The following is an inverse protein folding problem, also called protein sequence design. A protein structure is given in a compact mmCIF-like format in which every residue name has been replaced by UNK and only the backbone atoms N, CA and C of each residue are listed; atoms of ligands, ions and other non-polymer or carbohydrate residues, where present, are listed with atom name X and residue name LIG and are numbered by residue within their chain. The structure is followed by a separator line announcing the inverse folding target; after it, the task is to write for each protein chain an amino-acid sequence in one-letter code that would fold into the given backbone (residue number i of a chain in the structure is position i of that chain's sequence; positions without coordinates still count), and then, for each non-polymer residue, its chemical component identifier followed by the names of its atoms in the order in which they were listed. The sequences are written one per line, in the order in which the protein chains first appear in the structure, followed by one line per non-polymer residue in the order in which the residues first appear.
data_IF_730814304570
#
_entry.id   IF_730814304570
#
_cell.length_a   1.000
_cell.length_b   1.000
_cell.length_c   1.000
_cell.angle_alpha   90.00
_cell.angle_beta   90.00
_cell.angle_gamma   90.00
#
_symmetry.space_group_name_H-M   'P 1'
#
loop_
_entity.id
_entity.type
_entity.pdbx_description
1 polymer ?
#
# COMPACT_ATOMS: atom_id res chain seq x y z
N UNK A 1 25.39 48.19 29.78
CA UNK A 1 25.80 46.74 29.69
C UNK A 1 24.57 45.83 29.31
N UNK A 2 24.46 46.07 27.50
CA UNK A 2 23.64 45.00 26.95
C UNK A 2 23.45 43.51 27.18
N UNK A 3 21.80 43.71 27.48
CA UNK A 3 22.03 41.69 27.85
C UNK A 3 21.89 41.00 26.50
N UNK A 4 22.07 40.05 25.52
CA UNK A 4 22.03 39.74 24.55
C UNK A 4 20.68 38.97 24.54
N UNK A 5 19.94 38.87 24.19
CA UNK A 5 18.18 37.73 23.87
C UNK A 5 19.14 36.86 23.02
N UNK A 6 19.21 35.32 23.45
CA UNK A 6 19.34 34.03 22.52
C UNK A 6 17.80 33.80 22.17
N UNK A 7 17.51 33.83 20.76
CA UNK A 7 16.25 33.01 20.51
C UNK A 7 16.80 31.69 19.94
N UNK A 8 16.38 30.95 20.49
CA UNK A 8 16.29 29.40 20.22
C UNK A 8 15.20 28.75 19.07
N UNK A 9 15.36 29.09 17.62
CA UNK A 9 14.58 28.11 17.17
C UNK A 9 14.66 27.31 16.58
N UNK A 10 13.87 25.99 17.32
CA UNK A 10 14.32 25.01 17.41
C UNK A 10 12.88 24.79 15.86
N UNK A 11 13.98 24.45 14.57
CA UNK A 11 13.13 23.89 13.45
C UNK A 11 12.67 22.83 13.86
N UNK A 12 11.29 22.14 13.89
CA UNK A 12 10.49 21.61 13.38
C UNK A 12 11.60 20.86 12.29
N UNK A 13 11.71 19.87 12.09
CA UNK A 13 12.12 19.01 10.94
C UNK A 13 11.07 18.37 10.65
N UNK A 14 10.25 19.28 9.10
CA UNK A 14 9.36 18.16 8.66
C UNK A 14 9.54 17.36 7.83
N UNK A 15 10.20 16.10 8.28
CA UNK A 15 10.84 14.88 7.46
C UNK A 15 9.04 14.75 6.55
N UNK A 16 9.20 15.39 5.32
CA UNK A 16 8.74 15.35 4.06
C UNK A 16 8.63 13.52 3.99
N UNK A 17 8.77 12.65 4.72
CA UNK A 17 8.60 11.32 4.22
C UNK A 17 7.31 11.28 3.03
N UNK A 18 7.62 10.72 1.80
CA UNK A 18 6.75 10.74 0.81
C UNK A 18 6.48 9.17 1.50
N UNK A 19 5.70 8.99 2.05
CA UNK A 19 4.64 7.68 2.49
C UNK A 19 3.34 8.28 2.28
N UNK A 20 2.74 8.34 1.17
CA UNK A 20 1.72 7.70 0.82
C UNK A 20 0.91 6.88 2.21
N UNK A 21 -0.24 7.00 2.30
CA UNK A 21 -1.24 7.32 3.45
C UNK A 21 -2.48 6.96 3.88
N UNK A 22 -2.89 6.65 4.90
CA UNK A 22 -4.74 6.16 5.11
C UNK A 22 -5.80 6.83 4.62
N UNK A 23 -6.34 6.27 3.77
CA UNK A 23 -7.84 7.02 2.82
C UNK A 23 -8.19 7.52 4.41
N UNK A 24 -8.90 8.72 4.21
CA UNK A 24 -9.49 8.78 5.36
C UNK A 24 -11.11 8.76 5.20
N UNK A 25 -11.61 8.40 3.34
CA UNK A 25 -13.18 8.38 3.27
C UNK A 25 -12.99 6.52 2.44
N UNK A 26 -14.33 6.01 2.73
CA UNK A 26 -14.98 4.49 1.42
C UNK A 26 -15.36 4.03 2.89
N UNK A 27 -15.53 2.73 2.53
CA UNK A 27 -15.92 2.01 3.18
C UNK A 27 -14.84 1.42 3.88
N UNK A 28 -15.01 1.23 5.42
CA UNK A 28 -14.72 0.38 6.71
C UNK A 28 -14.18 -0.52 6.60
N UNK A 29 -13.06 -1.41 6.78
CA UNK A 29 -12.77 -2.58 6.22
C UNK A 29 -13.46 -3.36 7.61
N UNK A 30 -13.73 -2.82 8.52
CA UNK A 30 -14.49 -3.83 9.87
C UNK A 30 -14.70 -4.99 9.72
N UNK A 31 -15.77 -6.06 9.73
CA UNK A 31 -16.00 -7.29 9.84
C UNK A 31 -15.63 -7.83 8.88
N UNK A 32 -14.95 -6.90 7.40
CA UNK A 32 -14.33 -8.08 6.20
C UNK A 32 -13.02 -7.93 6.33
N UNK A 33 -12.39 -7.25 7.26
CA UNK A 33 -10.85 -7.01 7.20
C UNK A 33 -10.47 -8.44 6.91
N UNK A 34 -10.62 -9.47 7.36
CA UNK A 34 -10.32 -10.88 7.34
C UNK A 34 -10.73 -11.44 5.65
N UNK A 35 -12.19 -11.19 5.28
CA UNK A 35 -11.99 -11.47 3.79
C UNK A 35 -10.85 -10.98 2.86
N UNK A 36 -10.55 -9.83 3.09
CA UNK A 36 -9.88 -8.86 2.30
C UNK A 36 -8.21 -9.59 2.53
N UNK A 37 -8.10 -10.09 3.64
CA UNK A 37 -6.90 -10.18 3.66
C UNK A 37 -6.73 -11.77 3.01
N UNK A 38 -7.41 -12.99 3.00
CA UNK A 38 -7.63 -13.69 2.63
C UNK A 38 -7.77 -13.81 0.95
N UNK A 39 -8.37 -12.67 0.26
CA UNK A 39 -8.09 -11.86 -1.28
C UNK A 39 -7.33 -11.68 -1.67
N UNK A 40 -5.82 -10.85 -0.69
CA UNK A 40 -5.14 -10.49 -1.12
C UNK A 40 -4.04 -11.98 -1.06
N UNK A 41 -4.32 -13.12 -0.11
CA UNK A 41 -3.76 -14.31 -0.18
C UNK A 41 -3.82 -15.58 -1.79
N UNK A 42 -4.75 -15.10 -2.02
CA UNK A 42 -5.10 -15.86 -3.31
C UNK A 42 -4.47 -14.58 -4.34
N UNK A 43 -4.67 -13.72 -4.22
CA UNK A 43 -4.28 -12.69 -5.54
C UNK A 43 -2.59 -12.59 -5.21
N UNK A 44 -1.86 -12.68 -4.53
CA UNK A 44 -0.44 -12.64 -4.35
C UNK A 44 0.13 -14.29 -4.57
N UNK A 45 -0.52 -15.01 -4.94
CA UNK A 45 0.07 -16.69 -4.88
C UNK A 45 0.41 -16.91 -6.47
N UNK A 46 1.91 -16.96 -6.84
CA UNK A 46 1.68 -17.24 -8.29
C UNK A 46 1.46 -18.23 -8.75
N UNK A 47 0.55 -19.22 -8.45
CA UNK A 47 -0.24 -20.00 -8.87
C UNK A 47 -1.50 -19.62 -9.07
N UNK A 48 -1.78 -18.96 -9.20
CA UNK A 48 -3.49 -18.07 -8.93
C UNK A 48 -3.13 -17.15 -10.46
N UNK A 49 -4.43 -18.04 -11.30
CA UNK A 49 -4.50 -17.03 -12.42
C UNK A 49 -5.35 -15.80 -12.45
N UNK A 50 -4.63 -14.63 -13.21
CA UNK A 50 -5.04 -12.95 -13.07
C UNK A 50 -4.82 -12.60 -11.50
N UNK A 51 -3.71 -13.43 -10.61
CA UNK A 51 -3.11 -12.87 -9.62
C UNK A 51 -2.24 -11.78 -10.28
N UNK A 52 -1.63 -10.95 -9.04
CA UNK A 52 -0.67 -10.06 -8.95
C UNK A 52 0.72 -10.24 -9.63
N UNK A 53 0.97 -11.63 -9.09
CA UNK A 53 2.71 -12.55 -9.10
C UNK A 53 2.28 -13.01 -10.59
N UNK A 54 1.33 -13.61 -11.19
CA UNK A 54 1.49 -14.69 -12.77
C UNK A 54 2.05 -13.72 -13.48
N UNK A 55 2.59 -12.70 -13.85
CA UNK A 55 3.40 -12.11 -14.53
C UNK A 55 4.08 -10.41 -13.76
N UNK A 56 5.42 -10.38 -14.79
CA UNK A 56 6.20 -9.87 -14.29
C UNK A 56 5.50 -8.16 -14.13
N UNK A 57 6.43 -7.35 -13.64
CA UNK A 57 5.58 -5.70 -13.74
C UNK A 57 6.54 -4.98 -14.87
N UNK A 58 6.48 -4.34 -16.09
CA UNK A 58 7.14 -3.41 -16.82
C UNK A 58 7.41 -2.17 -16.12
N UNK A 59 8.12 -1.12 -16.20
CA UNK A 59 8.39 0.43 -15.35
C UNK A 59 7.46 0.82 -15.68
N UNK A 60 6.75 1.82 -14.64
CA UNK A 60 5.52 2.43 -14.71
C UNK A 60 4.39 1.90 -14.88
N UNK A 61 4.31 0.35 -14.80
CA UNK A 61 3.35 -0.53 -14.90
C UNK A 61 2.27 -0.47 -13.90
N UNK A 62 0.94 -0.33 -13.86
CA UNK A 62 -0.36 -0.63 -12.00
C UNK A 62 -0.71 -1.62 -12.76
N UNK A 63 -0.94 -2.48 -11.94
CA UNK A 63 -2.20 -3.74 -11.78
C UNK A 63 -3.21 -3.31 -10.96
N UNK A 64 -4.13 -3.58 -11.08
CA UNK A 64 -5.46 -3.60 -10.18
C UNK A 64 -6.16 -4.48 -10.26
N UNK A 65 -6.80 -4.96 -9.43
CA UNK A 65 -8.16 -6.02 -9.14
C UNK A 65 -8.51 -6.18 -8.19
N UNK A 66 -10.11 -6.31 -8.69
CA UNK A 66 -10.98 -6.06 -7.41
C UNK A 66 -11.48 -6.77 -7.11
N UNK A 67 -12.29 -6.80 -6.08
CA UNK A 67 -12.50 -8.40 -5.57
C UNK A 67 -14.19 -8.34 -4.34
N UNK A 68 -14.89 -9.03 -5.10
CA UNK A 68 -16.21 -9.01 -3.93
C UNK A 68 -16.02 -9.94 -2.66
N UNK A 69 -15.95 -9.16 -1.58
CA UNK A 69 -15.72 -9.54 -0.30
C UNK A 69 -17.11 -10.02 0.26
N UNK A 70 -17.51 -10.97 1.56
CA UNK A 70 -18.63 -11.62 1.73
C UNK A 70 -19.96 -10.72 1.66
N UNK A 71 -20.08 -9.33 2.20
CA UNK A 71 -20.85 -8.47 2.53
C UNK A 71 -21.54 -8.39 1.16
N UNK A 72 -20.62 -8.57 -0.12
CA UNK A 72 -20.87 -8.14 -1.71
C UNK A 72 -20.47 -6.27 -1.17
N UNK A 73 -19.58 -6.07 -0.36
CA UNK A 73 -18.57 -5.05 -0.41
C UNK A 73 -17.42 -5.47 -1.79
N UNK A 74 -17.12 -4.06 -2.31
CA UNK A 74 -15.52 -4.69 -2.74
C UNK A 74 -14.91 -3.63 -2.27
N UNK A 75 -13.22 -4.93 -2.50
CA UNK A 75 -12.33 -3.97 -1.90
C UNK A 75 -11.20 -4.13 -3.37
N UNK A 76 -10.81 -2.86 -3.92
CA UNK A 76 -10.14 -2.60 -5.13
C UNK A 76 -8.35 -2.46 -4.48
N UNK A 77 -7.51 -3.34 -5.26
CA UNK A 77 -6.54 -3.21 -4.51
C UNK A 77 -5.19 -3.47 -5.93
N UNK A 78 -4.44 -3.03 -5.62
CA UNK A 78 -3.62 -2.25 -6.97
C UNK A 78 -1.99 -2.15 -6.42
N UNK A 79 -0.96 -2.42 -7.28
CA UNK A 79 0.61 -2.28 -7.00
C UNK A 79 1.01 -1.71 -8.31
N UNK A 80 1.85 -0.87 -8.23
CA UNK A 80 2.31 0.24 -9.10
C UNK A 80 4.26 -0.13 -9.37
N UNK A 81 4.73 -0.51 -10.08
CA UNK A 81 6.02 -0.93 -10.45
C UNK A 81 6.53 0.89 -10.91
N UNK A 82 6.90 1.66 -10.36
CA UNK A 82 7.57 2.66 -10.01
C UNK A 82 9.01 2.50 -10.75
N UNK A 83 9.81 1.76 -10.41
CA UNK A 83 11.22 1.25 -10.59
C UNK A 83 11.59 1.39 -12.26
N UNK A 84 12.90 1.04 -12.62
CA UNK A 84 13.09 0.96 -13.75
C UNK A 84 13.05 -0.87 -14.40
N UNK A 85 13.21 -0.68 -15.63
CA UNK A 85 13.41 -2.27 -16.42
C UNK A 85 11.96 -3.06 -15.97
N UNK A 86 11.69 -4.25 -16.32
CA UNK A 86 10.65 -5.93 -15.91
C UNK A 86 11.60 -6.00 -14.74
N UNK A 87 10.36 -6.73 -13.63
CA UNK A 87 10.48 -7.09 -12.59
C UNK A 87 9.19 -8.08 -12.28
N UNK A 88 9.76 -9.02 -12.05
CA UNK A 88 8.68 -9.88 -10.73
C UNK A 88 8.54 -9.36 -9.27
N UNK A 89 7.35 -9.41 -8.67
CA UNK A 89 7.07 -9.42 -7.59
C UNK A 89 7.12 -10.60 -6.73
N UNK A 90 7.60 -10.75 -5.29
CA UNK A 90 7.93 -11.97 -4.78
C UNK A 90 6.54 -12.13 -4.13
N UNK A 91 5.95 -13.29 -4.11
CA UNK A 91 4.44 -13.48 -3.20
C UNK A 91 4.71 -13.12 -1.93
N UNK A 92 5.71 -13.25 -1.12
CA UNK A 92 5.73 -13.11 0.10
C UNK A 92 5.79 -11.30 0.04
N UNK A 93 6.46 -10.48 -0.67
CA UNK A 93 6.04 -9.30 -0.56
C UNK A 93 4.50 -8.64 -0.72
N UNK A 94 3.95 -8.93 -2.25
CA UNK A 94 2.42 -8.74 -2.79
C UNK A 94 1.84 -8.99 -1.88
N UNK A 95 2.14 -9.81 -0.53
CA UNK A 95 0.65 -10.20 0.78
C UNK A 95 1.25 -9.78 1.78
N UNK A 96 2.71 -9.48 2.28
CA UNK A 96 3.21 -8.50 3.00
C UNK A 96 2.15 -7.27 3.41
N UNK A 97 2.75 -6.81 2.29
CA UNK A 97 2.79 -5.37 1.79
C UNK A 97 1.31 -4.81 1.44
N UNK A 98 0.39 -5.76 0.85
CA UNK A 98 -1.12 -5.18 0.65
C UNK A 98 -1.63 -5.30 2.17
N UNK A 99 -1.19 -6.44 2.77
CA UNK A 99 -1.91 -7.02 4.18
C UNK A 99 -1.26 -5.51 5.02
N UNK A 100 -0.23 -4.72 4.71
CA UNK A 100 -0.07 -4.00 5.86
C UNK A 100 -0.81 -2.69 5.37
N UNK A 101 -1.53 -2.37 4.54
CA UNK A 101 -2.60 -1.50 3.95
C UNK A 101 -3.74 -2.07 4.67
N UNK A 102 -4.21 -2.94 4.61
CA UNK A 102 -5.50 -4.05 5.23
C UNK A 102 -5.41 -3.05 6.70
N UNK A 103 -4.41 -3.90 7.13
CA UNK A 103 -4.58 -3.63 9.12
C UNK A 103 -4.16 -2.27 9.42
N UNK A 104 -3.22 -1.46 9.07
CA UNK A 104 -2.76 -0.09 8.91
C UNK A 104 -3.89 1.10 9.37
N UNK A 105 -5.22 0.35 8.49
CA UNK A 105 -5.70 1.44 7.68
C UNK A 105 -7.32 0.85 7.30
N UNK A 106 -8.01 1.74 8.77
CA UNK A 106 -9.25 1.89 8.68
C UNK A 106 -9.88 1.86 7.24
N UNK A 107 -9.57 2.39 6.13
CA UNK A 107 -10.09 2.47 4.71
C UNK A 107 -9.57 1.97 4.16
N UNK A 108 -8.52 1.31 3.73
CA UNK A 108 -7.40 1.22 3.13
C UNK A 108 -6.42 2.22 3.26
N UNK A 109 -5.39 2.23 2.01
CA UNK A 109 -4.15 2.82 2.41
C UNK A 109 -3.18 3.02 1.02
N UNK A 110 -2.20 3.41 1.00
CA UNK A 110 -0.79 3.18 -0.05
C UNK A 110 0.21 3.05 0.94
N UNK A 111 1.10 2.48 0.71
CA UNK A 111 2.09 2.62 0.76
C UNK A 111 3.35 2.45 -0.63
N UNK A 112 4.43 3.21 -0.55
CA UNK A 112 5.62 2.82 -1.34
C UNK A 112 6.93 2.75 -0.63
N UNK A 113 7.32 1.23 -1.02
CA UNK A 113 8.68 0.52 -0.45
C UNK A 113 9.14 0.20 -1.65
N UNK A 114 10.62 0.53 -1.76
CA UNK A 114 11.74 0.00 -3.15
C UNK A 114 10.79 0.64 -4.55
N UNK A 115 10.41 1.08 -4.39
CA UNK A 115 9.82 1.94 -5.77
C UNK A 115 8.65 1.45 -5.96
N UNK A 116 7.99 -0.29 -5.33
CA UNK A 116 6.96 -0.63 -5.25
C UNK A 116 5.89 -0.05 -4.51
N UNK A 117 4.86 0.69 -5.06
CA UNK A 117 3.32 1.42 -4.43
C UNK A 117 2.24 0.38 -4.26
N UNK A 118 1.97 -0.01 -3.17
CA UNK A 118 0.90 -0.74 -2.51
C UNK A 118 -0.53 0.13 -2.46
N UNK A 119 -1.70 -0.53 -2.95
CA UNK A 119 -2.82 0.52 -2.57
C UNK A 119 -3.80 -0.60 -2.53
#
# INVERSE_FOLDING_TARGET
MQFSTLVLVVGAAVIDRALAGCYTSGDSWDAERGYAEQAVGELCNSGTKGGFTETSFTSGQTKAICRSLKSGKKADFSIHWGGAGTIDLADFDCDLRLKNEINGCQHGGDSTTADWRFM
#
